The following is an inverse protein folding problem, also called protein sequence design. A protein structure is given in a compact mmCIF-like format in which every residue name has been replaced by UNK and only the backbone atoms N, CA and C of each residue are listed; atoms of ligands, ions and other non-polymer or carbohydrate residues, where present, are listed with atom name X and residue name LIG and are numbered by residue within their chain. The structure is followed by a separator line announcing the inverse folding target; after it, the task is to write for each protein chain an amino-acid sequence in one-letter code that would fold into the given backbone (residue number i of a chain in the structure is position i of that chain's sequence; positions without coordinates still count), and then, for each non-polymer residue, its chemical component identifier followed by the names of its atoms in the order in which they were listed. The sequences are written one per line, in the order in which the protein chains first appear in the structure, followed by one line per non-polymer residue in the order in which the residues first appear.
data_IF_025737065669
#
_entry.id   IF_025737065669
#
_cell.length_a   1.000
_cell.length_b   1.000
_cell.length_c   1.000
_cell.angle_alpha   90.00
_cell.angle_beta   90.00
_cell.angle_gamma   90.00
#
_symmetry.space_group_name_H-M   'P 1'
#
loop_
_entity.id
_entity.type
_entity.pdbx_description
1 polymer ?
#
# COMPACT_ATOMS: atom_id res chain seq x y z
N UNK A 1 18.61 -24.87 -44.22
CA UNK A 1 18.11 -25.40 -42.57
C UNK A 1 17.25 -24.25 -42.37
N UNK A 2 16.32 -24.03 -42.33
CA UNK A 2 15.49 -22.58 -41.28
C UNK A 2 14.02 -23.56 -40.19
N UNK A 3 14.88 -24.46 -39.47
CA UNK A 3 14.05 -25.17 -38.70
C UNK A 3 14.15 -25.13 -37.33
N UNK A 4 15.20 -23.86 -37.13
CA UNK A 4 16.02 -23.49 -35.89
C UNK A 4 15.16 -22.50 -35.24
N UNK A 5 15.35 -21.46 -36.23
CA UNK A 5 14.48 -20.09 -35.89
C UNK A 5 13.18 -20.15 -35.53
N UNK A 6 12.17 -20.92 -36.22
CA UNK A 6 11.07 -20.72 -35.73
C UNK A 6 10.53 -21.36 -34.69
N UNK A 7 11.31 -22.71 -34.17
CA UNK A 7 11.27 -23.28 -32.99
C UNK A 7 11.46 -21.86 -31.64
N UNK A 8 13.12 -21.15 -31.75
CA UNK A 8 12.98 -20.40 -31.16
C UNK A 8 12.13 -19.27 -30.83
N UNK A 9 11.36 -19.15 -32.13
CA UNK A 9 10.30 -17.72 -31.96
C UNK A 9 9.31 -18.49 -31.24
N UNK A 10 8.90 -20.06 -31.50
CA UNK A 10 8.01 -20.57 -30.84
C UNK A 10 7.82 -20.17 -29.22
N UNK A 11 9.19 -20.44 -29.06
CA UNK A 11 9.67 -20.15 -27.30
C UNK A 11 9.72 -19.43 -27.03
N UNK A 12 10.19 -18.34 -27.23
CA UNK A 12 9.60 -16.36 -26.95
C UNK A 12 8.02 -16.83 -26.98
N UNK A 13 7.55 -16.70 -27.52
CA UNK A 13 5.92 -16.60 -27.65
C UNK A 13 5.37 -17.46 -26.75
N UNK A 14 5.23 -18.30 -26.04
CA UNK A 14 5.37 -19.14 -25.16
C UNK A 14 5.72 -18.70 -24.02
N UNK A 15 6.36 -18.15 -23.67
CA UNK A 15 7.01 -17.51 -22.44
C UNK A 15 6.53 -16.21 -22.15
N UNK A 16 6.22 -15.43 -23.49
CA UNK A 16 6.00 -14.06 -23.34
C UNK A 16 4.31 -14.40 -22.66
N UNK A 17 3.57 -15.61 -23.41
CA UNK A 17 2.26 -15.75 -22.63
C UNK A 17 1.89 -15.67 -21.23
N UNK A 18 3.32 -16.67 -21.40
CA UNK A 18 3.13 -17.01 -19.28
C UNK A 18 3.71 -15.87 -18.74
N UNK A 19 4.46 -14.55 -19.22
CA UNK A 19 4.23 -13.52 -18.35
C UNK A 19 3.52 -12.32 -18.40
N UNK A 20 2.32 -12.31 -19.40
CA UNK A 20 1.28 -11.47 -19.81
C UNK A 20 0.77 -11.36 -17.88
N UNK A 21 0.20 -12.30 -17.11
CA UNK A 21 -0.43 -13.11 -16.33
C UNK A 21 -0.07 -11.73 -14.77
N UNK A 22 1.57 -12.37 -14.79
CA UNK A 22 2.39 -11.43 -13.48
C UNK A 22 1.95 -9.99 -14.32
N UNK A 23 2.80 -9.91 -15.30
CA UNK A 23 2.80 -8.59 -15.55
C UNK A 23 1.36 -7.42 -15.59
N UNK A 24 0.52 -8.03 -15.95
CA UNK A 24 -1.21 -7.72 -15.35
C UNK A 24 -1.21 -7.27 -13.99
N UNK A 25 -0.75 -7.90 -13.28
CA UNK A 25 -0.75 -7.66 -11.70
C UNK A 25 0.04 -6.47 -11.52
N UNK A 26 1.05 -6.08 -12.00
CA UNK A 26 2.12 -5.31 -11.80
C UNK A 26 1.06 -3.56 -12.25
N UNK A 27 0.03 -3.54 -13.01
CA UNK A 27 -0.42 -2.29 -13.36
C UNK A 27 -1.69 -2.33 -12.43
N UNK A 28 -2.33 -3.23 -11.70
CA UNK A 28 -3.15 -3.66 -10.73
C UNK A 28 -2.14 -3.09 -9.10
N UNK A 29 -1.20 -3.35 -8.93
CA UNK A 29 -0.17 -3.27 -8.12
C UNK A 29 0.17 -1.50 -8.01
N UNK A 30 0.32 -0.93 -9.14
CA UNK A 30 0.87 0.34 -9.57
C UNK A 30 -0.56 1.38 -9.17
N UNK A 31 -1.93 0.56 -9.30
CA UNK A 31 -3.13 1.21 -9.00
C UNK A 31 -3.14 1.33 -7.39
N UNK A 32 -2.84 0.42 -6.90
CA UNK A 32 -2.96 0.76 -5.12
C UNK A 32 -2.10 1.39 -4.48
N UNK A 33 -1.10 1.62 -4.81
CA UNK A 33 0.50 2.34 -4.70
C UNK A 33 0.12 3.69 -4.60
N UNK A 34 -0.67 4.09 -6.36
CA UNK A 34 -1.25 5.47 -6.23
C UNK A 34 -2.14 5.58 -5.59
N UNK A 35 -2.76 4.99 -4.79
CA UNK A 35 -4.07 5.29 -3.77
C UNK A 35 -3.24 5.13 -2.81
N UNK A 36 -2.80 4.66 -2.19
CA UNK A 36 -1.56 4.56 -0.61
C UNK A 36 -1.06 5.75 -0.43
N UNK A 37 0.07 6.27 -1.75
CA UNK A 37 1.04 7.46 -1.58
C UNK A 37 0.21 8.80 -2.12
N UNK A 38 -0.92 9.03 -2.49
CA UNK A 38 -2.15 10.02 -2.47
C UNK A 38 -2.46 9.91 -1.24
N UNK A 39 -3.13 9.17 0.20
CA UNK A 39 -3.44 8.68 0.92
C UNK A 39 -2.49 9.63 1.93
N UNK A 40 -1.44 8.70 2.06
CA UNK A 40 0.18 8.65 2.98
C UNK A 40 0.04 10.46 2.90
N UNK A 41 0.34 11.17 1.59
CA UNK A 41 0.53 12.39 0.84
C UNK A 41 -0.46 13.70 2.14
N UNK A 42 -2.32 13.16 2.07
CA UNK A 42 -2.86 13.94 2.96
C UNK A 42 -2.54 13.44 4.39
N UNK A 43 -2.28 12.79 4.66
CA UNK A 43 -1.97 12.43 6.19
C UNK A 43 -0.88 12.78 6.17
N UNK A 44 0.12 13.29 5.94
CA UNK A 44 1.51 13.81 6.28
C UNK A 44 1.29 15.43 6.44
N UNK A 45 0.31 15.89 5.06
CA UNK A 45 0.23 17.33 4.98
C UNK A 45 -0.34 18.25 6.39
N UNK A 46 -1.39 16.96 7.17
CA UNK A 46 -1.96 16.98 7.86
C UNK A 46 -1.08 17.40 9.13
N UNK A 47 -0.65 16.48 9.43
CA UNK A 47 0.60 16.12 10.35
C UNK A 47 1.33 17.59 10.68
N UNK A 48 1.54 17.73 9.18
CA UNK A 48 2.31 19.42 9.49
C UNK A 48 1.82 20.10 9.56
N UNK A 49 0.46 20.63 9.13
CA UNK A 49 -0.35 21.63 9.81
C UNK A 49 -0.65 21.97 11.17
N UNK A 50 -0.76 20.57 11.26
CA UNK A 50 -0.95 20.69 13.26
C UNK A 50 0.18 20.66 13.83
N UNK A 51 1.51 20.08 13.21
CA UNK A 51 2.92 20.93 13.71
C UNK A 51 3.49 22.66 13.90
N UNK A 52 2.65 23.10 12.75
CA UNK A 52 2.56 24.21 12.64
C UNK A 52 1.92 25.22 13.50
N UNK A 53 0.58 24.96 14.06
CA UNK A 53 -0.30 25.42 15.36
C UNK A 53 0.16 24.87 16.46
N UNK A 54 1.23 23.72 16.32
CA UNK A 54 1.35 23.24 18.06
C UNK A 54 1.42 24.75 19.14
N UNK A 55 0.76 24.10 19.62
CA UNK A 55 0.55 24.98 20.79
C UNK A 55 1.55 24.87 22.35
N UNK A 56 1.97 25.51 22.80
CA UNK A 56 2.77 25.73 23.51
C UNK A 56 2.22 24.79 24.84
N UNK A 57 3.25 24.17 25.82
CA UNK A 57 2.96 22.82 26.76
C UNK A 57 1.26 23.41 27.58
N UNK A 58 1.39 24.51 28.09
CA UNK A 58 0.73 25.42 29.04
C UNK A 58 -0.81 25.40 28.56
N UNK A 59 -1.01 25.56 27.62
CA UNK A 59 -2.45 25.79 26.92
C UNK A 59 -3.29 24.61 26.69
N UNK A 60 -4.42 25.05 26.97
CA UNK A 60 -5.70 23.66 27.18
C UNK A 60 -5.87 22.92 26.13
N UNK A 61 -5.40 23.13 25.20
CA UNK A 61 -5.11 22.32 23.63
C UNK A 61 -4.48 21.87 23.19
N UNK A 62 -3.04 22.31 24.04
CA UNK A 62 -1.85 21.19 24.40
C UNK A 62 -1.66 19.22 24.12
N UNK A 63 -2.63 19.14 25.02
CA UNK A 63 -3.16 17.83 25.06
C UNK A 63 -4.03 16.97 24.21
N UNK A 64 -4.78 17.62 23.61
CA UNK A 64 -5.76 17.55 22.59
C UNK A 64 -5.16 16.89 21.50
N UNK A 65 -3.91 18.18 20.77
CA UNK A 65 -3.12 18.25 19.80
C UNK A 65 -2.38 17.12 19.79
N UNK A 66 -1.23 16.48 21.10
CA UNK A 66 -0.22 15.74 21.14
C UNK A 66 -0.87 14.19 20.90
N UNK A 67 -2.07 14.35 21.19
CA UNK A 67 -3.05 12.94 20.94
C UNK A 67 -3.36 12.45 19.42
N UNK A 68 -3.39 14.52 18.59
CA UNK A 68 -4.12 13.86 17.52
C UNK A 68 -2.63 13.64 16.20
N UNK A 69 -1.59 14.37 16.58
CA UNK A 69 -0.24 13.87 16.28
C UNK A 69 0.10 12.59 16.41
N UNK A 70 0.11 12.19 17.32
CA UNK A 70 0.30 10.48 17.81
C UNK A 70 -0.64 9.32 17.00
N UNK A 71 -1.89 10.34 16.60
CA UNK A 71 -2.55 9.10 16.04
C UNK A 71 -2.24 9.30 14.37
N UNK A 72 -1.59 10.19 13.68
CA UNK A 72 -1.78 10.70 12.34
C UNK A 72 -0.14 10.05 12.45
N UNK A 73 0.69 9.64 13.46
CA UNK A 73 2.19 9.46 13.53
C UNK A 73 1.40 7.58 13.28
N UNK A 74 0.99 7.14 13.82
CA UNK A 74 0.12 5.62 13.67
C UNK A 74 -0.39 5.13 11.85
N UNK A 75 -0.79 6.39 12.08
CA UNK A 75 -1.22 6.13 10.58
C UNK A 75 -0.45 6.50 9.34
N UNK A 76 0.84 7.34 9.55
CA UNK A 76 1.58 7.23 8.22
C UNK A 76 2.61 5.92 8.44
N UNK A 77 2.59 5.74 9.73
CA UNK A 77 3.61 4.00 9.84
C UNK A 77 2.55 2.80 9.73
N UNK A 78 1.34 2.42 9.37
CA UNK A 78 0.81 2.14 8.89
C UNK A 78 0.78 1.53 7.00
N UNK A 79 0.47 3.00 6.60
CA UNK A 79 0.31 3.80 5.16
C UNK A 79 1.83 2.99 4.45
N UNK A 80 3.00 3.20 4.93
CA UNK A 80 4.28 3.19 5.07
C UNK A 80 4.58 1.82 4.92
N UNK A 81 4.23 1.07 5.84
CA UNK A 81 4.82 -0.33 5.43
C UNK A 81 3.52 -1.34 4.72
N UNK A 82 2.47 -0.71 4.36
CA UNK A 82 1.62 -0.98 3.17
C UNK A 82 2.62 -0.98 1.77
N UNK A 83 2.81 0.57 1.73
CA UNK A 83 3.38 1.02 0.45
C UNK A 83 4.90 -0.04 0.37
N UNK A 84 5.60 -0.15 1.37
CA UNK A 84 6.64 -1.33 1.84
C UNK A 84 6.27 -2.73 1.07
N UNK A 85 5.54 -3.34 1.25
CA UNK A 85 5.16 -4.43 1.07
C UNK A 85 4.83 -4.59 -0.19
N UNK A 86 4.11 -3.81 -0.71
CA UNK A 86 3.39 -3.77 -1.96
C UNK A 86 4.28 -3.42 -3.15
N UNK A 87 4.99 -2.76 -2.72
CA UNK A 87 6.71 -2.49 -3.80
C UNK A 87 7.46 -3.64 -3.38
N UNK A 88 7.62 -4.67 -2.29
CA UNK A 88 8.17 -5.73 -2.25
C UNK A 88 7.68 -6.38 -3.40
N UNK A 89 6.44 -6.42 -3.29
CA UNK A 89 5.64 -7.27 -4.10
C UNK A 89 5.84 -7.40 -5.42
N UNK A 90 5.82 -5.72 -6.29
CA UNK A 90 5.96 -5.32 -7.36
C UNK A 90 7.22 -6.22 -7.64
N UNK A 91 8.33 -5.44 -7.17
CA UNK A 91 10.02 -5.93 -7.02
C UNK A 91 9.90 -7.67 -7.44
N UNK A 92 9.56 -8.47 -6.16
CA UNK A 92 9.18 -10.11 -6.47
C UNK A 92 8.96 -10.42 -7.76
N UNK A 93 7.58 -9.56 -8.24
CA UNK A 93 7.04 -10.45 -9.45
C UNK A 93 7.61 -10.03 -10.50
N UNK A 94 8.21 -8.80 -10.80
CA UNK A 94 9.48 -8.47 -11.60
C UNK A 94 11.06 -9.47 -11.80
N UNK A 95 11.13 -9.75 -10.86
CA UNK A 95 12.25 -11.29 -10.47
C UNK A 95 11.46 -12.09 -11.20
N UNK A 96 10.62 -12.43 -11.11
CA UNK A 96 9.75 -13.44 -11.49
C UNK A 96 9.93 -13.72 -13.11
N UNK A 97 9.05 -12.66 -13.42
CA UNK A 97 8.99 -11.81 -15.40
C UNK A 97 10.46 -12.02 -15.89
N UNK A 98 11.39 -11.43 -15.27
CA UNK A 98 13.02 -11.76 -15.66
C UNK A 98 13.65 -13.41 -16.17
N UNK A 99 12.80 -14.02 -14.58
CA UNK A 99 13.04 -15.32 -14.30
C UNK A 99 12.78 -16.55 -15.35
N UNK A 100 11.36 -15.97 -15.93
CA UNK A 100 10.64 -16.70 -16.67
C UNK A 100 11.24 -16.55 -18.42
N UNK A 101 11.73 -15.36 -18.33
CA UNK A 101 12.92 -15.19 -20.01
C UNK A 101 14.32 -15.82 -19.81
N UNK A 102 14.43 -15.64 -18.57
CA UNK A 102 15.98 -16.46 -18.52
C UNK A 102 15.75 -17.90 -18.65
N UNK A 103 14.99 -18.42 -17.60
CA UNK A 103 14.53 -19.76 -17.85
C UNK A 103 14.35 -20.14 -19.39
N UNK A 104 13.06 -19.52 -20.09
CA UNK A 104 13.28 -20.01 -21.71
C UNK A 104 14.28 -19.82 -22.69
N UNK A 105 14.91 -19.19 -21.93
CA UNK A 105 16.35 -18.74 -22.73
C UNK A 105 17.45 -20.17 -22.76
N UNK A 106 17.90 -20.36 -21.78
CA UNK A 106 18.97 -21.27 -20.91
C UNK A 106 18.10 -22.87 -20.82
N UNK A 107 17.30 -22.40 -21.14
CA UNK A 107 16.62 -24.43 -21.06
C UNK A 107 16.44 -25.07 -19.49
N UNK A 108 16.49 -24.56 -18.97
CA UNK A 108 16.38 -24.28 -17.06
C UNK A 108 15.28 -24.97 -16.38
N UNK A 109 15.32 -25.80 -16.02
CA UNK A 109 14.25 -26.44 -15.08
C UNK A 109 13.27 -25.55 -13.67
N UNK A 110 13.68 -24.10 -13.89
CA UNK A 110 13.66 -23.03 -12.51
C UNK A 110 11.94 -22.57 -12.70
N UNK A 111 10.90 -23.84 -12.87
CA UNK A 111 9.80 -23.32 -12.56
C UNK A 111 8.93 -23.54 -11.39
N UNK A 112 9.80 -23.80 -10.42
CA UNK A 112 9.45 -24.48 -8.81
C UNK A 112 10.01 -23.18 -8.50
N UNK A 113 11.13 -23.10 -8.70
CA UNK A 113 11.42 -21.15 -8.01
C UNK A 113 11.00 -20.29 -8.35
N UNK A 114 10.67 -20.05 -9.74
CA UNK A 114 9.90 -18.90 -10.47
C UNK A 114 8.08 -18.97 -9.28
N UNK A 115 8.11 -20.50 -9.69
CA UNK A 115 6.39 -20.61 -8.66
C UNK A 115 6.52 -19.79 -6.71
N UNK A 116 7.91 -20.29 -6.75
CA UNK A 116 7.68 -19.96 -5.48
C UNK A 116 7.85 -18.49 -4.96
N UNK A 117 8.76 -18.11 -6.16
CA UNK A 117 8.74 -16.37 -5.92
C UNK A 117 7.46 -15.80 -6.14
N UNK A 118 6.49 -16.17 -7.12
CA UNK A 118 5.09 -15.32 -7.39
C UNK A 118 4.50 -15.86 -6.14
N UNK A 119 4.41 -16.83 -5.51
CA UNK A 119 3.36 -17.12 -4.70
C UNK A 119 4.01 -16.22 -3.17
N UNK A 120 5.05 -15.88 -3.17
CA UNK A 120 5.63 -15.17 -2.06
C UNK A 120 5.40 -13.54 -2.28
N UNK A 121 5.17 -13.21 -3.41
CA UNK A 121 5.05 -11.94 -4.45
C UNK A 121 3.38 -11.53 -3.73
N UNK A 122 2.46 -12.63 -3.79
CA UNK A 122 1.22 -12.89 -3.73
C UNK A 122 1.00 -12.90 -1.78
N UNK A 123 2.00 -13.15 -1.75
CA UNK A 123 1.64 -13.22 0.28
C UNK A 123 2.26 -11.70 0.79
N UNK A 124 3.05 -10.75 0.34
CA UNK A 124 3.57 -9.99 0.02
C UNK A 124 2.28 -8.90 -0.19
N UNK A 125 1.87 -8.92 -1.14
CA UNK A 125 0.54 -7.50 -1.69
C UNK A 125 -0.62 -8.19 -0.81
N UNK A 126 -0.97 -9.14 -0.56
CA UNK A 126 -2.15 -9.39 0.39
C UNK A 126 -1.98 -8.76 2.14
N UNK A 127 -0.56 -8.96 2.45
CA UNK A 127 -0.18 -8.52 3.74
C UNK A 127 0.10 -6.86 3.52
N UNK A 128 0.54 -6.67 2.57
CA UNK A 128 0.33 -5.06 2.18
C UNK A 128 -0.97 -4.23 2.51
N UNK A 129 -2.64 -5.04 1.66
CA UNK A 129 -3.58 -4.76 1.45
C UNK A 129 -4.45 -4.90 2.62
N UNK A 130 -4.08 -5.88 3.39
CA UNK A 130 -4.04 -6.10 5.18
C UNK A 130 -3.75 -4.77 5.98
N UNK A 131 -2.62 -4.27 5.71
CA UNK A 131 -1.91 -3.34 6.75
C UNK A 131 -2.69 -1.83 5.98
N UNK A 132 -3.43 -1.54 4.59
CA UNK A 132 -4.09 -0.65 4.77
C UNK A 132 -5.44 -0.77 4.28
N UNK A 133 -6.14 -2.07 4.57
CA UNK A 133 -7.40 -2.14 5.34
C UNK A 133 -7.37 -1.96 6.92
N UNK A 134 -5.81 -1.89 7.78
CA UNK A 134 -6.33 -1.61 9.02
C UNK A 134 -6.36 -0.38 8.99
N UNK A 135 -5.10 0.30 8.18
CA UNK A 135 -5.19 1.97 8.02
C UNK A 135 -6.62 2.63 8.04
N UNK A 136 -7.29 2.16 6.94
CA UNK A 136 -8.49 2.55 6.77
C UNK A 136 -9.11 2.22 7.94
N UNK A 137 -9.39 2.08 8.77
CA UNK A 137 -10.35 1.52 9.83
C UNK A 137 -10.05 2.35 10.88
N UNK A 138 -8.76 2.57 11.02
CA UNK A 138 -8.35 3.39 12.25
C UNK A 138 -8.51 5.16 11.61
N UNK A 139 -8.59 5.03 10.45
CA UNK A 139 -8.73 6.85 9.69
C UNK A 139 -10.62 6.96 10.08
N UNK A 140 -10.98 5.87 9.63
CA UNK A 140 -12.61 6.02 9.71
C UNK A 140 -13.27 6.68 11.26
N UNK A 141 -12.76 5.49 12.51
CA UNK A 141 -12.99 5.18 13.62
C UNK A 141 -12.57 6.81 14.35
N UNK A 142 -11.58 7.15 13.95
CA UNK A 142 -11.16 8.50 14.29
C UNK A 142 -12.07 9.97 13.92
N UNK A 143 -13.03 9.49 12.51
CA UNK A 143 -13.58 10.46 12.06
C UNK A 143 -15.12 10.20 12.91
N UNK A 144 -15.33 8.97 13.35
CA UNK A 144 -16.85 8.61 14.20
C UNK A 144 -16.78 9.04 15.54
N UNK A 145 -15.54 8.77 15.86
CA UNK A 145 -15.10 9.17 17.86
C UNK A 145 -15.01 10.94 17.95
N UNK A 146 -15.56 11.37 16.70
CA UNK A 146 -15.62 13.13 16.82
C UNK A 146 -16.88 13.46 16.90
N UNK A 147 -17.91 12.85 17.79
CA UNK A 147 -19.21 12.64 18.35
C UNK A 147 -19.35 13.49 19.87
N UNK A 148 -17.92 13.46 20.34
CA UNK A 148 -17.83 14.60 21.24
C UNK A 148 -18.40 16.06 21.16
N UNK A 149 -18.74 16.70 19.89
CA UNK A 149 -18.94 18.11 19.46
C UNK A 149 -20.47 17.27 18.88
N UNK A 150 -21.59 15.88 19.55
CA UNK A 150 -22.83 16.05 19.29
C UNK A 150 -23.30 16.33 20.62
N UNK A 151 -22.18 16.34 21.76
CA UNK A 151 -23.26 16.66 22.83
C UNK A 151 -22.79 17.45 23.59
N UNK A 152 -21.79 18.93 22.58
CA UNK A 152 -21.73 19.93 23.01
C UNK A 152 -23.37 21.05 22.43
N UNK A 153 -23.96 20.58 21.40
CA UNK A 153 -25.32 20.87 20.85
C UNK A 153 -26.24 20.80 22.58
N UNK A 154 -25.83 20.00 23.56
CA UNK A 154 -27.36 20.22 24.42
C UNK A 154 -26.87 20.61 25.20
N UNK A 155 -25.71 21.32 25.77
CA UNK A 155 -25.23 22.44 26.47
C UNK A 155 -25.85 24.12 25.94
N UNK A 156 -26.19 24.50 24.89
CA UNK A 156 -26.62 25.52 24.19
C UNK A 156 -28.04 25.42 24.11
N UNK A 157 -28.73 24.91 24.86
CA UNK A 157 -29.93 24.47 24.95
C UNK A 157 -30.51 24.86 26.46
N UNK A 158 -29.54 24.90 27.10
CA UNK A 158 -30.36 25.04 28.65
C UNK A 158 -29.56 26.33 29.41
N UNK A 159 -28.93 27.16 28.54
CA UNK A 159 -28.59 28.43 28.74
C UNK A 159 -30.04 29.62 28.72
N UNK A 160 -30.91 29.08 27.92
CA UNK A 160 -32.06 29.78 27.34
C UNK A 160 -33.53 29.72 28.28
N UNK A 161 -33.08 28.90 29.25
CA UNK A 161 -34.52 28.60 29.88
C UNK A 161 -34.06 29.72 31.60
#
# INVERSE_FOLDING_TARGET
MPSNASAAVADLAHTIQLAVAPVFLLAGIGSILNVLAGRLARIVDRARQLAQEFTPTDHPDHAAQVRELRLLDRRIMLANMAILLCTASAALICAVVAGLFIAGLANLGFARTMAVGFVLAMLLLISGLALFLVEVRVALLTIRVREELLEQRTERRSWRR
#
